data_IF_652060791489
#
_entry.id   IF_652060791489
#
_cell.length_a   1.000
_cell.length_b   1.000
_cell.length_c   1.000
_cell.angle_alpha   90.00
_cell.angle_beta   90.00
_cell.angle_gamma   90.00
#
_symmetry.space_group_name_H-M   'P 1'
#
loop_
_entity.id
_entity.type
_entity.pdbx_description
1 polymer ?
#
# COMPACT_ATOMS: atom_id res chain seq x y z
N UNK A 1 3.80 -2.64 -0.87
CA UNK A 1 2.82 -1.99 -0.07
C UNK A 1 1.49 -3.00 -0.04
N UNK A 2 1.23 -2.96 0.99
CA UNK A 2 -0.70 -4.26 0.83
C UNK A 2 -1.77 -3.25 0.31
N UNK A 3 -2.48 -4.08 -0.57
CA UNK A 3 -3.50 -3.71 -1.13
C UNK A 3 -5.05 -3.52 -0.56
N UNK A 4 -5.66 -3.01 -0.61
CA UNK A 4 -7.09 -3.19 -0.05
C UNK A 4 -8.17 -2.56 -0.65
N UNK A 5 -9.69 -3.01 -0.74
CA UNK A 5 -10.36 -2.34 -2.00
C UNK A 5 -11.69 -1.35 -0.55
N UNK A 6 -11.34 -1.78 0.94
CA UNK A 6 -12.03 -0.78 1.27
C UNK A 6 -10.98 -0.09 2.61
N UNK A 7 -11.29 1.25 3.08
CA UNK A 7 -10.72 1.93 3.88
C UNK A 7 -10.25 1.57 4.85
N UNK A 8 -11.33 0.61 6.31
CA UNK A 8 -11.70 -0.40 6.83
C UNK A 8 -10.42 -1.37 6.79
N UNK A 9 -10.27 -1.95 5.81
CA UNK A 9 -8.85 -3.02 5.70
C UNK A 9 -8.67 -2.60 5.62
N UNK A 10 -7.77 -1.37 4.83
CA UNK A 10 -6.16 -0.73 5.07
C UNK A 10 -6.38 0.02 6.31
N UNK A 11 -7.41 0.19 7.19
CA UNK A 11 -7.15 0.56 8.35
C UNK A 11 -6.59 -0.76 9.37
N UNK A 12 -7.28 -2.16 9.75
CA UNK A 12 -7.18 -2.68 10.59
C UNK A 12 -5.31 -3.32 10.21
N UNK A 13 -5.23 -3.06 9.13
CA UNK A 13 -3.56 -3.76 8.77
C UNK A 13 -2.91 -2.59 9.24
N UNK A 14 -3.32 -1.13 9.04
CA UNK A 14 -2.19 -0.25 9.50
C UNK A 14 -2.32 -0.11 11.04
N UNK A 15 -3.25 -0.38 12.24
CA UNK A 15 -3.60 -0.26 13.43
C UNK A 15 -2.11 -1.67 14.05
N UNK A 16 -2.46 -2.67 13.13
CA UNK A 16 -0.98 -3.20 13.45
C UNK A 16 0.08 -2.97 13.71
N UNK A 17 0.56 -2.06 12.66
CA UNK A 17 1.89 -1.42 12.63
C UNK A 17 1.96 0.07 13.47
N UNK A 18 1.31 0.87 13.28
CA UNK A 18 1.16 2.43 14.35
C UNK A 18 0.01 2.14 15.61
N UNK A 19 0.03 2.93 16.36
CA UNK A 19 -0.87 3.73 16.97
C UNK A 19 -1.86 4.77 16.91
N UNK A 20 -0.76 5.85 16.36
CA UNK A 20 -1.08 7.28 15.98
C UNK A 20 -0.97 7.62 14.24
N UNK A 21 -1.96 8.46 13.94
CA UNK A 21 -1.70 8.56 12.77
C UNK A 21 -2.47 10.76 12.54
N UNK A 22 -2.13 11.26 11.79
CA UNK A 22 -2.35 12.59 11.47
C UNK A 22 -3.05 12.27 10.19
N UNK A 23 -4.12 12.95 9.62
CA UNK A 23 -4.35 13.48 8.34
C UNK A 23 -3.64 14.55 7.32
N UNK A 24 -3.41 14.25 6.19
CA UNK A 24 -2.25 15.00 5.83
C UNK A 24 -2.89 16.71 5.19
N UNK A 25 -4.23 16.72 5.27
CA UNK A 25 -4.76 17.94 4.63
C UNK A 25 -5.27 18.30 5.67
N UNK A 26 -5.72 18.06 7.06
CA UNK A 26 -5.59 18.52 8.47
C UNK A 26 -5.45 18.18 9.64
N UNK A 27 -5.31 19.18 10.73
CA UNK A 27 -4.87 18.96 11.67
C UNK A 27 -5.28 17.77 12.56
N UNK A 28 -6.45 16.64 12.16
CA UNK A 28 -6.95 16.05 12.58
C UNK A 28 -5.77 14.89 13.21
N UNK A 29 -5.79 14.23 14.24
CA UNK A 29 -5.09 13.21 14.75
C UNK A 29 -6.23 11.85 15.18
N UNK A 30 -6.08 10.48 15.00
CA UNK A 30 -6.49 9.46 15.26
C UNK A 30 -5.61 8.81 15.80
N UNK A 31 -6.35 8.15 17.17
CA UNK A 31 -5.88 6.87 17.91
C UNK A 31 -6.70 5.17 17.08
N UNK A 32 -6.50 3.97 17.25
CA UNK A 32 -6.72 3.16 16.78
C UNK A 32 -8.36 3.03 16.75
N UNK A 33 -8.98 3.44 17.72
CA UNK A 33 -10.23 3.63 17.57
C UNK A 33 -10.96 4.51 16.82
N UNK A 34 -10.03 5.93 16.55
CA UNK A 34 -10.74 7.16 16.38
C UNK A 34 -10.55 6.32 14.72
N UNK A 35 -9.37 5.92 13.75
CA UNK A 35 -9.44 5.84 12.27
C UNK A 35 -10.27 4.25 11.93
N UNK A 36 -10.49 3.60 12.94
CA UNK A 36 -11.21 2.40 12.29
C UNK A 36 -12.93 2.42 12.16
N UNK A 37 -13.13 3.30 13.48
CA UNK A 37 -14.74 3.83 13.10
C UNK A 37 -14.81 5.23 11.82
N UNK A 38 -13.83 5.85 11.40
CA UNK A 38 -13.89 7.23 10.53
C UNK A 38 -13.83 6.09 9.22
N UNK A 39 -12.67 5.00 8.90
CA UNK A 39 -12.93 4.40 7.96
C UNK A 39 -14.05 3.45 7.71
N UNK A 40 -14.52 2.81 8.31
CA UNK A 40 -15.84 2.47 8.59
C UNK A 40 -16.70 3.32 7.92
N UNK A 41 -17.16 4.65 8.39
CA UNK A 41 -17.51 5.41 8.02
C UNK A 41 -17.77 5.99 6.61
N UNK A 42 -16.61 6.22 6.83
CA UNK A 42 -15.81 6.51 4.96
C UNK A 42 -16.11 5.56 3.84
N UNK A 43 -16.04 4.06 3.90
CA UNK A 43 -16.75 3.22 3.18
C UNK A 43 -17.59 3.00 3.04
N UNK A 44 -18.76 3.32 3.73
CA UNK A 44 -20.22 3.54 4.10
C UNK A 44 -20.99 4.83 3.33
N UNK A 45 -20.13 5.94 3.17
CA UNK A 45 -20.68 6.80 2.57
C UNK A 45 -20.17 7.36 1.35
N UNK A 46 -18.77 6.96 0.94
CA UNK A 46 -18.04 7.06 0.02
C UNK A 46 -17.25 5.93 -0.51
N UNK A 47 -17.86 4.52 -0.82
CA UNK A 47 -17.08 3.41 -1.60
C UNK A 47 -16.04 3.85 -2.89
N UNK A 48 -14.72 3.17 -2.83
CA UNK A 48 -14.36 3.54 -3.52
C UNK A 48 -14.42 2.92 -5.09
N UNK A 49 -14.14 3.73 -6.33
CA UNK A 49 -14.06 2.98 -7.72
C UNK A 49 -13.85 1.99 -7.71
N UNK A 50 -14.19 0.74 -9.06
CA UNK A 50 -13.64 -0.11 -9.35
C UNK A 50 -12.54 -0.44 -9.71
N UNK A 51 -11.27 0.69 -10.13
CA UNK A 51 -10.31 0.64 -9.96
C UNK A 51 -9.30 1.10 -9.08
N UNK A 52 -9.93 1.78 -7.93
CA UNK A 52 -8.67 2.52 -6.95
C UNK A 52 -9.13 1.75 -5.98
N UNK A 53 -8.07 1.48 -5.36
CA UNK A 53 -7.29 1.07 -4.11
C UNK A 53 -6.66 1.84 -2.77
N UNK A 54 -6.85 1.24 -2.17
CA UNK A 54 -6.11 1.55 -0.53
C UNK A 54 -4.94 1.03 -0.72
N UNK A 55 -4.01 1.46 -0.09
CA UNK A 55 -2.28 0.82 0.00
C UNK A 55 -2.00 1.56 1.72
N UNK A 56 -1.27 0.30 2.32
CA UNK A 56 -0.58 0.43 3.54
C UNK A 56 1.04 0.54 3.36
N UNK A 57 1.14 1.33 4.08
CA UNK A 57 3.05 1.39 4.04
C UNK A 57 3.75 0.17 5.20
N UNK A 58 4.69 0.29 5.15
CA UNK A 58 5.46 -0.69 6.46
C UNK A 58 5.06 -0.16 7.66
N UNK A 59 5.55 1.23 7.76
CA UNK A 59 5.05 2.04 8.85
C UNK A 59 3.68 1.84 9.23
N UNK A 60 2.58 1.82 8.38
CA UNK A 60 1.61 1.85 8.74
C UNK A 60 0.75 3.12 7.98
N UNK A 61 1.18 3.92 7.25
CA UNK A 61 0.57 5.19 6.66
C UNK A 61 -0.24 4.69 5.67
N UNK A 62 -1.25 5.46 5.38
CA UNK A 62 -2.79 4.50 4.95
C UNK A 62 -2.34 5.60 2.91
N UNK A 63 -2.49 4.97 2.20
CA UNK A 63 -2.86 5.74 0.84
C UNK A 63 -4.15 5.43 -0.10
N UNK A 64 -4.74 6.15 -0.86
CA UNK A 64 -5.66 5.83 -2.17
C UNK A 64 -4.70 5.62 -2.58
N UNK A 65 -4.97 4.74 -3.72
CA UNK A 65 -4.35 4.80 -5.36
C UNK A 65 -5.79 4.87 -6.04
N UNK A 66 -5.83 6.27 -6.74
CA UNK A 66 -6.93 6.07 -7.71
C UNK A 66 -5.88 6.09 -9.03
N UNK A 67 -7.47 5.11 -10.16
CA UNK A 67 -6.94 4.12 -11.21
C UNK A 67 -5.98 3.86 -11.20
N UNK A 68 -4.91 3.48 -10.28
CA UNK A 68 -3.49 2.30 -10.01
C UNK A 68 -2.34 3.12 -10.44
N UNK A 69 -2.31 4.92 -10.88
CA UNK A 69 -1.38 5.38 -11.07
C UNK A 69 -0.43 5.82 -9.79
N UNK A 70 -1.20 7.06 -9.10
CA UNK A 70 -0.60 7.76 -8.59
C UNK A 70 -0.79 7.90 -6.56
N UNK A 71 -0.48 7.57 -5.70
CA UNK A 71 -0.71 7.19 -4.31
C UNK A 71 -0.77 8.87 -3.62
N UNK A 72 -2.20 8.89 -3.02
CA UNK A 72 -2.35 10.29 -2.36
C UNK A 72 -2.23 9.54 -0.76
N UNK A 73 -1.33 9.89 -0.26
CA UNK A 73 -0.95 9.87 1.28
C UNK A 73 -2.12 10.12 2.01
N UNK A 74 -3.08 9.72 2.61
CA UNK A 74 -4.21 10.28 3.72
C UNK A 74 -3.65 10.34 4.84
N UNK A 75 -3.51 9.68 5.55
CA UNK A 75 -2.77 9.09 6.97
C UNK A 75 -1.44 9.26 6.84
N UNK A 76 -0.76 9.88 8.00
CA UNK A 76 0.84 9.44 7.71
C UNK A 76 0.85 9.22 9.91
N UNK A 77 2.15 8.84 9.81
CA UNK A 77 2.23 7.24 11.41
C UNK A 77 3.22 8.74 12.12
N UNK A 78 3.78 9.96 11.82
CA UNK A 78 4.89 11.03 12.06
C UNK A 78 5.59 10.32 12.23
N UNK A 79 6.38 9.08 11.27
CA UNK A 79 7.49 8.91 11.58
C UNK A 79 8.45 9.32 10.39
N UNK A 80 9.77 8.56 10.47
CA UNK A 80 10.81 9.60 9.31
C UNK A 80 10.37 8.78 8.40
N UNK A 81 10.04 7.38 8.33
CA UNK A 81 9.36 6.92 7.08
C UNK A 81 8.38 7.35 6.25
N UNK A 82 7.76 8.37 6.73
CA UNK A 82 6.11 8.93 6.10
C UNK A 82 7.29 9.54 5.09
N UNK A 83 8.69 10.49 4.70
CA UNK A 83 8.83 11.37 4.03
C UNK A 83 9.99 10.39 2.94
N UNK A 84 9.52 8.84 3.16
CA UNK A 84 10.44 8.15 2.16
C UNK A 84 9.05 7.01 1.22
N UNK A 85 8.29 7.53 1.32
CA UNK A 85 6.52 7.39 0.85
C UNK A 85 6.77 7.26 -0.98
N UNK A 86 6.86 6.32 -0.88
CA UNK A 86 6.52 6.34 -3.05
C UNK A 86 5.72 7.68 -3.28
N UNK A 87 5.57 8.29 -4.48
CA UNK A 87 4.52 8.65 -4.62
C UNK A 87 3.76 8.28 -5.95
N UNK A 88 4.08 7.05 -6.57
CA UNK A 88 3.68 6.17 -7.03
C UNK A 88 3.43 4.40 -7.09
N UNK A 89 2.57 4.18 -7.34
CA UNK A 89 1.86 2.81 -6.65
C UNK A 89 3.00 1.79 -7.57
N UNK A 90 4.23 1.64 -7.36
CA UNK A 90 5.06 0.68 -7.68
C UNK A 90 4.67 -1.02 -7.52
N UNK A 91 4.04 -1.86 -8.39
CA UNK A 91 4.20 -3.38 -7.75
C UNK A 91 5.36 -3.32 -7.71
N UNK A 92 5.95 -3.90 -6.60
CA UNK A 92 6.94 -4.46 -6.25
C UNK A 92 7.19 -5.69 -7.24
N UNK A 93 8.20 -5.69 -7.68
CA UNK A 93 8.93 -6.62 -9.00
C UNK A 93 9.19 -7.98 -8.21
N UNK A 94 8.73 -9.01 -7.76
CA UNK A 94 9.07 -10.04 -6.95
C UNK A 94 9.85 -10.36 -8.03
N UNK A 95 11.10 -10.19 -7.39
CA UNK A 95 12.49 -10.61 -8.36
C UNK A 95 12.75 -11.75 -8.12
N UNK A 96 12.10 -13.10 -8.57
CA UNK A 96 12.52 -14.09 -8.47
C UNK A 96 14.07 -14.69 -9.03
N UNK A 97 14.45 -15.81 -8.71
CA UNK A 97 15.86 -16.06 -9.25
C UNK A 97 15.74 -17.81 -10.40
N UNK A 98 16.15 -17.75 -11.23
CA UNK A 98 16.32 -18.43 -12.37
C UNK A 98 16.72 -20.05 -11.49
N UNK A 99 16.05 -20.80 -11.44
CA UNK A 99 16.34 -22.06 -10.38
C UNK A 99 17.90 -22.74 -11.45
N UNK A 100 17.95 -21.89 -12.66
CA UNK A 100 18.68 -22.91 -13.75
C UNK A 100 20.65 -21.95 -13.65
N UNK A 101 20.28 -20.51 -13.39
CA UNK A 101 21.40 -20.04 -13.88
C UNK A 101 21.49 -18.98 -12.47
N UNK A 102 20.67 -18.66 -11.44
CA UNK A 102 21.21 -17.87 -10.63
C UNK A 102 20.69 -15.92 -10.96
N UNK A 103 20.02 -16.00 -12.35
CA UNK A 103 20.36 -14.14 -12.32
C UNK A 103 18.56 -13.84 -12.07
N UNK A 104 18.39 -12.56 -11.37
CA UNK A 104 17.49 -12.21 -10.82
C UNK A 104 16.33 -12.56 -12.73
N UNK A 105 14.86 -12.51 -12.18
CA UNK A 105 13.69 -12.75 -13.25
C UNK A 105 12.92 -12.18 -12.54
N UNK A 106 12.06 -11.30 -13.06
CA UNK A 106 10.62 -10.78 -12.63
C UNK A 106 9.63 -12.06 -12.84
N UNK A 107 8.79 -11.99 -11.41
CA UNK A 107 7.49 -12.99 -11.47
C UNK A 107 6.38 -12.79 -12.40
N UNK A 108 6.15 -14.04 -12.73
CA UNK A 108 5.37 -13.95 -14.36
C UNK A 108 6.37 -14.52 -15.00
N UNK A 109 7.47 -13.87 -15.28
CA UNK A 109 8.48 -14.08 -16.54
C UNK A 109 7.94 -15.99 -16.67
N UNK A 110 8.12 -16.18 -17.98
CA UNK A 110 7.90 -17.61 -18.57
C UNK A 110 9.22 -17.84 -19.11
N UNK A 111 10.68 -17.29 -19.23
CA UNK A 111 11.53 -17.66 -19.67
C UNK A 111 13.03 -16.43 -19.13
N UNK A 112 14.12 -17.45 -18.45
CA UNK A 112 15.15 -16.29 -18.45
C UNK A 112 15.41 -16.10 -19.14
N UNK A 113 15.59 -14.55 -19.25
CA UNK A 113 16.19 -13.51 -20.18
C UNK A 113 17.45 -13.53 -20.25
N UNK A 114 18.55 -14.09 -19.23
CA UNK A 114 19.50 -14.51 -19.12
C UNK A 114 20.18 -15.80 -19.94
N UNK A 115 19.58 -17.32 -19.81
CA UNK A 115 19.94 -18.13 -19.99
C UNK A 115 19.09 -19.16 -21.24
N UNK A 116 17.77 -18.83 -21.35
CA UNK A 116 16.38 -18.94 -21.68
C UNK A 116 15.88 -20.51 -21.03
N UNK A 117 16.03 -20.29 -20.13
CA UNK A 117 15.53 -21.68 -18.60
C UNK A 117 13.90 -21.15 -18.80
N UNK A 118 13.32 -22.12 -19.30
CA UNK A 118 11.42 -22.35 -19.03
C UNK A 118 11.82 -22.05 -17.38
N UNK A 119 10.88 -20.88 -16.50
CA UNK A 119 10.47 -20.47 -15.18
C UNK A 119 9.46 -21.21 -15.06
#
# INVERSE_FOLDING_TARGET
MDKFITMLEAAELAVTRCTSWHFVTSNDRYDVKGLLVLAETSDSENPIDEDSFYVVSPAGAIGLCEDGEDIDWLFLTGSSEDEDLPATYQVDPQINFCPKCGSGVVSGAHFCGKCGNRL
#
